data_IF_583696362673
#
_entry.id   IF_583696362673
#
_cell.length_a   1.000
_cell.length_b   1.000
_cell.length_c   1.000
_cell.angle_alpha   90.00
_cell.angle_beta   90.00
_cell.angle_gamma   90.00
#
_symmetry.space_group_name_H-M   'P 1'
#
loop_
_entity.id
_entity.type
_entity.pdbx_description
1 polymer ?
#
# COMPACT_ATOMS: atom_id res chain seq x y z
N UNK A 1 1.17 3.52 15.87
CA UNK A 1 1.28 2.08 14.92
C UNK A 1 1.16 1.90 13.45
N UNK A 2 1.75 1.61 12.48
CA UNK A 2 1.38 1.01 11.33
C UNK A 2 1.63 2.51 10.47
N UNK A 3 0.38 3.70 10.82
CA UNK A 3 0.38 4.30 10.19
C UNK A 3 -0.54 3.87 9.03
N UNK A 4 -0.75 4.50 7.71
CA UNK A 4 -1.77 4.31 6.50
C UNK A 4 -1.00 2.83 5.91
N UNK A 5 -2.14 2.63 5.10
CA UNK A 5 -1.37 1.58 4.17
C UNK A 5 -1.38 1.67 3.10
N UNK A 6 0.26 1.49 2.47
CA UNK A 6 1.08 1.90 1.40
C UNK A 6 0.53 1.06 0.57
N UNK A 7 0.71 -0.15 0.62
CA UNK A 7 0.69 -1.14 -0.26
C UNK A 7 -0.38 -2.17 0.40
N UNK A 8 -0.74 -3.07 -0.94
CA UNK A 8 -1.38 -4.30 -0.83
C UNK A 8 -0.69 -5.69 -1.26
N UNK A 9 -0.24 -6.47 -0.82
CA UNK A 9 -0.13 -7.69 -1.89
C UNK A 9 -1.39 -8.55 -1.40
N UNK A 10 -2.20 -9.26 -2.55
CA UNK A 10 -3.34 -9.82 -2.81
C UNK A 10 -2.82 -11.49 -3.27
N UNK A 11 -2.55 -12.30 -2.66
CA UNK A 11 -2.28 -13.84 -3.19
C UNK A 11 -3.54 -14.31 -2.97
N UNK A 12 -3.22 -15.01 -4.24
CA UNK A 12 -4.27 -15.92 -4.74
C UNK A 12 -4.02 -18.00 -4.54
N UNK A 13 -4.58 -18.22 -3.09
CA UNK A 13 -4.38 -19.03 -3.24
C UNK A 13 -4.96 -20.87 -3.38
N UNK A 14 -6.07 -20.28 -4.16
CA UNK A 14 -6.44 -21.09 -5.17
C UNK A 14 -7.24 -20.69 -6.84
N UNK A 15 -7.19 -20.98 -7.62
CA UNK A 15 -8.07 -20.73 -8.69
C UNK A 15 -9.30 -21.17 -8.92
N UNK A 16 -10.47 -19.66 -9.44
CA UNK A 16 -11.55 -19.49 -9.07
C UNK A 16 -11.66 -19.98 -10.48
N UNK A 17 -12.99 -21.32 -10.72
CA UNK A 17 -13.64 -21.91 -12.13
C UNK A 17 -14.85 -20.37 -13.19
N UNK A 18 -15.39 -19.76 -11.93
CA UNK A 18 -16.03 -19.10 -12.46
C UNK A 18 -16.47 -17.80 -11.12
N UNK A 19 -15.92 -16.42 -11.71
CA UNK A 19 -16.06 -15.47 -10.88
C UNK A 19 -14.94 -15.49 -9.51
N UNK A 20 -14.85 -14.21 -9.00
CA UNK A 20 -14.24 -14.24 -7.98
C UNK A 20 -13.38 -13.51 -8.13
N UNK A 21 -13.40 -12.37 -9.24
CA UNK A 21 -12.38 -11.44 -9.51
C UNK A 21 -11.93 -10.79 -8.44
N UNK A 22 -10.96 -9.78 -8.33
CA UNK A 22 -10.86 -8.40 -7.72
C UNK A 22 -10.50 -7.55 -8.65
N UNK A 23 -11.83 -6.63 -8.55
CA UNK A 23 -11.76 -5.62 -9.67
C UNK A 23 -11.89 -4.18 -8.60
N UNK A 24 -11.48 -3.40 -8.98
CA UNK A 24 -10.63 -1.61 -9.31
C UNK A 24 -11.61 -0.85 -10.07
N UNK A 25 -12.94 -0.61 -9.40
CA UNK A 25 -14.28 0.11 -10.18
C UNK A 25 -13.77 1.28 -10.94
N UNK A 26 -12.87 1.99 -9.44
CA UNK A 26 -11.95 3.55 -10.42
C UNK A 26 -11.15 3.65 -10.86
N UNK A 27 -10.38 2.55 -11.60
CA UNK A 27 -9.43 2.11 -12.19
C UNK A 27 -9.31 2.94 -13.77
N UNK A 28 -8.60 3.59 -13.67
CA UNK A 28 -8.56 4.22 -15.27
C UNK A 28 -7.59 3.97 -15.94
N UNK A 29 -7.12 3.84 -17.57
CA UNK A 29 -8.53 3.76 -18.16
C UNK A 29 -9.30 2.97 -17.67
N UNK A 30 -10.56 2.67 -18.33
CA UNK A 30 -11.31 1.34 -17.84
C UNK A 30 -11.15 0.43 -19.32
N UNK A 31 -10.73 -0.59 -18.97
CA UNK A 31 -10.51 -2.01 -20.09
C UNK A 31 -11.63 -1.78 -21.08
N UNK A 32 -11.52 -2.54 -22.12
CA UNK A 32 -12.70 -2.67 -23.14
C UNK A 32 -13.92 -4.19 -22.18
N UNK A 33 -14.87 -4.40 -22.68
CA UNK A 33 -15.40 -5.13 -22.15
C UNK A 33 -14.62 -6.54 -22.32
N UNK A 34 -14.83 -7.68 -21.53
CA UNK A 34 -14.28 -8.78 -21.77
C UNK A 34 -15.22 -10.34 -20.96
N UNK A 35 -15.80 -10.86 -22.09
CA UNK A 35 -17.29 -11.87 -22.58
C UNK A 35 -16.39 -12.62 -21.50
N UNK A 36 -15.30 -12.85 -21.00
CA UNK A 36 -14.91 -14.25 -20.21
C UNK A 36 -14.78 -13.73 -18.85
N UNK A 37 -15.06 -12.24 -18.52
CA UNK A 37 -15.47 -11.77 -17.41
C UNK A 37 -17.06 -11.71 -16.33
N UNK A 38 -16.70 -11.82 -15.41
CA UNK A 38 -18.27 -11.39 -15.12
C UNK A 38 -18.65 -10.17 -14.77
N UNK A 39 -20.55 -9.91 -14.82
CA UNK A 39 -20.45 -8.03 -15.39
C UNK A 39 -20.05 -7.47 -13.56
N UNK A 40 -19.76 -7.88 -13.11
CA UNK A 40 -18.81 -7.61 -11.63
C UNK A 40 -17.77 -6.95 -11.85
N UNK A 41 -16.96 -7.85 -12.75
CA UNK A 41 -15.35 -7.56 -12.78
C UNK A 41 -15.43 -6.52 -14.26
N UNK A 42 -16.12 -6.40 -15.16
CA UNK A 42 -16.71 -5.78 -16.03
C UNK A 42 -16.84 -3.94 -15.76
N UNK A 43 -16.97 -4.03 -14.28
CA UNK A 43 -17.15 -2.45 -13.96
C UNK A 43 -16.32 -1.53 -13.59
N UNK A 44 -14.59 -2.33 -13.96
CA UNK A 44 -13.48 -1.44 -13.70
C UNK A 44 -12.22 -2.53 -14.30
N UNK A 45 -11.13 -2.32 -14.01
CA UNK A 45 -9.44 -3.23 -13.90
C UNK A 45 -9.84 -4.43 -13.39
N UNK A 46 -10.30 -5.84 -13.56
CA UNK A 46 -10.34 -7.28 -12.78
C UNK A 46 -8.97 -8.22 -13.16
N UNK A 47 -8.89 -8.80 -11.93
CA UNK A 47 -7.95 -9.92 -11.99
C UNK A 47 -9.00 -11.06 -11.50
N UNK A 48 -8.74 -11.97 -12.11
CA UNK A 48 -9.31 -13.12 -12.09
C UNK A 48 -8.16 -14.25 -11.13
N UNK A 49 -8.44 -14.67 -10.44
CA UNK A 49 -7.80 -15.43 -9.33
C UNK A 49 -7.27 -16.55 -10.42
N UNK A 50 -5.86 -16.44 -9.95
CA UNK A 50 -4.98 -17.71 -10.18
C UNK A 50 -4.45 -18.12 -9.59
N UNK A 51 -4.26 -19.74 -8.93
CA UNK A 51 -3.80 -20.03 -7.83
C UNK A 51 -1.81 -19.51 -7.59
N UNK A 52 -1.51 -19.10 -7.26
CA UNK A 52 -0.01 -18.83 -7.21
C UNK A 52 0.39 -17.47 -7.16
N UNK A 53 -0.64 -17.10 -7.91
CA UNK A 53 -0.49 -15.46 -8.35
C UNK A 53 -0.51 -14.10 -7.42
N UNK A 54 -0.10 -12.90 -7.24
CA UNK A 54 0.13 -12.28 -6.35
C UNK A 54 -0.25 -10.93 -7.11
N UNK A 55 -1.40 -10.00 -6.30
CA UNK A 55 -1.83 -8.61 -7.29
C UNK A 55 -1.30 -7.68 -6.20
N UNK A 56 -0.28 -6.83 -6.59
CA UNK A 56 0.37 -5.48 -5.59
C UNK A 56 -0.62 -4.66 -6.21
N UNK A 57 -0.77 -4.02 -5.38
CA UNK A 57 -1.25 -2.14 -5.61
C UNK A 57 -1.00 -1.42 -4.50
N UNK A 58 -0.77 -0.07 -4.59
CA UNK A 58 -0.74 0.74 -3.94
C UNK A 58 -1.83 1.63 -3.23
N UNK A 59 -1.80 1.98 -2.21
CA UNK A 59 -3.44 2.58 -1.82
C UNK A 59 -3.05 4.41 -1.29
N UNK A 60 -1.81 4.62 -1.62
CA UNK A 60 -1.38 6.11 -1.55
C UNK A 60 -0.15 6.61 -2.70
N UNK A 61 -0.56 7.72 -2.92
CA UNK A 61 0.17 8.11 -4.03
C UNK A 61 1.72 8.61 -3.13
N UNK A 62 2.44 8.48 -3.69
CA UNK A 62 4.23 9.07 -3.52
C UNK A 62 4.14 10.48 -2.26
N UNK A 63 3.14 11.33 -2.61
CA UNK A 63 2.66 12.38 -1.79
C UNK A 63 1.99 11.92 0.20
N UNK A 64 1.99 10.79 -0.25
CA UNK A 64 1.01 9.90 1.47
C UNK A 64 -0.34 10.25 1.29
N UNK A 65 -0.97 11.04 0.05
CA UNK A 65 -2.10 11.27 0.00
C UNK A 65 -3.10 9.90 -0.39
N UNK A 66 -4.58 9.57 0.03
CA UNK A 66 -5.39 8.45 -0.45
C UNK A 66 -5.32 8.15 -1.75
N UNK A 67 -4.90 7.56 -2.99
CA UNK A 67 -5.28 6.98 -4.17
C UNK A 67 -6.78 6.09 -4.42
N UNK A 68 -7.65 6.92 -4.61
CA UNK A 68 -8.91 6.72 -4.48
C UNK A 68 -9.44 6.14 -6.17
N UNK A 69 -8.09 5.45 -6.82
CA UNK A 69 -8.11 4.58 -8.18
C UNK A 69 -7.79 2.78 -7.45
N UNK A 70 -7.61 3.01 -6.42
CA UNK A 70 -6.76 2.13 -5.61
C UNK A 70 -7.93 1.28 -4.64
N UNK A 71 -9.82 1.91 -5.01
CA UNK A 71 -10.64 1.15 -4.47
C UNK A 71 -11.18 -0.14 -5.15
N UNK A 72 -10.73 -1.40 -4.13
CA UNK A 72 -11.13 -2.52 -4.79
C UNK A 72 -12.02 -3.54 -4.52
N UNK A 73 -12.48 -4.43 -4.59
CA UNK A 73 -13.47 -5.28 -4.00
C UNK A 73 -13.31 -6.50 -5.12
N UNK A 74 -14.10 -7.74 -4.17
CA UNK A 74 -13.76 -9.37 -4.57
C UNK A 74 -15.16 -9.24 -5.19
N UNK A 75 -14.93 -9.68 -6.37
CA UNK A 75 -16.57 -10.17 -7.23
C UNK A 75 -17.30 -11.38 -6.66
N UNK A 76 -18.35 -11.60 -6.59
CA UNK A 76 -19.22 -12.92 -6.04
C UNK A 76 -18.57 -14.09 -6.61
N UNK A 77 -18.45 -15.22 -6.00
CA UNK A 77 -17.93 -16.49 -6.27
C UNK A 77 -18.91 -17.17 -7.33
N UNK A 78 -18.96 -17.45 -8.41
CA UNK A 78 -20.38 -18.20 -8.59
C UNK A 78 -19.81 -19.27 -9.01
N UNK A 79 -18.76 -20.12 -9.34
CA UNK A 79 -18.48 -21.59 -8.97
C UNK A 79 -17.01 -21.82 -8.95
N UNK A 80 -16.91 -22.75 -7.55
CA UNK A 80 -15.50 -23.14 -7.20
C UNK A 80 -15.20 -22.31 -5.50
N UNK A 81 -14.12 -21.93 -5.56
CA UNK A 81 -14.17 -21.51 -3.93
C UNK A 81 -12.52 -20.45 -4.43
N UNK A 82 -12.80 -19.42 -3.41
CA UNK A 82 -11.96 -18.14 -3.09
C UNK A 82 -10.85 -18.10 -2.04
N UNK A 83 -9.93 -18.77 -1.96
CA UNK A 83 -8.85 -18.47 -1.10
C UNK A 83 -8.34 -17.46 -1.46
N UNK A 84 -7.69 -16.51 -0.03
CA UNK A 84 -6.72 -15.25 -0.64
C UNK A 84 -6.05 -15.50 1.07
N UNK A 85 -4.81 -14.93 0.85
CA UNK A 85 -4.16 -14.16 1.38
C UNK A 85 -3.69 -12.28 1.23
N UNK A 86 -4.10 -11.38 2.40
CA UNK A 86 -3.36 -10.17 2.13
C UNK A 86 -2.80 -9.62 3.29
N UNK A 87 -1.34 -9.74 2.77
CA UNK A 87 -0.80 -8.61 3.16
C UNK A 87 -0.56 -7.34 2.94
N UNK A 88 -1.07 -6.80 3.95
CA UNK A 88 -0.90 -5.12 4.07
C UNK A 88 0.22 -4.73 4.62
N UNK A 89 1.14 -2.97 4.07
CA UNK A 89 2.35 -3.12 4.35
C UNK A 89 1.77 -1.32 4.63
N UNK A 90 2.75 -1.26 5.71
CA UNK A 90 2.39 0.00 6.34
C UNK A 90 3.52 1.11 6.31
N UNK A 91 3.31 2.16 5.88
CA UNK A 91 4.27 3.66 5.93
C UNK A 91 5.26 3.33 7.10
N UNK A 92 4.45 2.97 8.30
CA UNK A 92 5.56 2.68 9.70
C UNK A 92 6.03 1.37 10.04
N UNK A 93 6.80 1.82 10.94
CA UNK A 93 6.54 0.21 12.07
C UNK A 93 5.33 0.20 12.77
N UNK A 94 4.77 -1.55 12.99
CA UNK A 94 3.76 -1.44 14.17
C UNK A 94 4.72 -1.59 15.35
N UNK A 95 6.11 -2.24 15.58
CA UNK A 95 6.89 -1.89 16.39
C UNK A 95 6.91 -0.92 16.98
N UNK A 96 6.80 -0.79 18.45
CA UNK A 96 6.74 0.29 19.23
C UNK A 96 8.72 0.94 19.18
N UNK A 97 9.48 1.54 18.41
CA UNK A 97 10.72 1.88 18.62
C UNK A 97 10.44 2.51 20.16
N UNK A 98 11.77 2.49 20.81
CA UNK A 98 11.82 3.25 22.03
C UNK A 98 11.90 4.64 21.97
N UNK A 99 11.46 5.95 22.32
CA UNK A 99 11.76 7.04 21.93
C UNK A 99 13.58 6.79 21.76
N UNK A 100 13.91 7.25 20.75
CA UNK A 100 15.69 7.45 21.20
C UNK A 100 15.85 8.06 21.92
N UNK A 101 16.83 8.05 22.78
CA UNK A 101 16.99 9.10 23.55
C UNK A 101 18.03 10.16 23.18
N UNK A 102 18.78 9.69 22.19
CA UNK A 102 19.78 9.76 21.74
C UNK A 102 19.95 11.06 19.99
N UNK A 103 20.51 11.70 19.70
CA UNK A 103 20.43 12.66 18.98
C UNK A 103 21.22 12.35 17.52
N UNK A 104 20.80 10.86 16.76
CA UNK A 104 21.14 10.09 16.21
C UNK A 104 20.44 9.93 14.78
N UNK A 105 21.09 9.68 13.73
CA UNK A 105 20.16 9.51 11.98
C UNK A 105 20.08 7.70 12.43
N UNK A 106 19.25 7.48 11.86
CA UNK A 106 18.88 5.80 11.98
C UNK A 106 19.00 5.34 10.72
N UNK A 107 19.32 6.08 9.43
CA UNK A 107 19.27 6.09 8.43
C UNK A 107 20.75 6.38 7.16
N UNK A 108 21.03 5.88 6.77
CA UNK A 108 22.36 6.09 6.03
C UNK A 108 21.81 7.34 4.97
N UNK A 109 20.88 7.09 4.50
CA UNK A 109 20.35 8.62 3.79
C UNK A 109 19.80 9.66 4.11
N UNK A 110 19.76 9.87 5.41
CA UNK A 110 19.36 11.26 6.12
C UNK A 110 19.69 12.46 5.74
N UNK A 111 21.03 12.46 5.50
CA UNK A 111 21.76 13.75 5.12
C UNK A 111 21.44 14.02 3.48
N UNK A 112 21.41 13.14 2.84
CA UNK A 112 21.01 12.77 1.53
C UNK A 112 19.42 13.36 1.13
N UNK A 113 18.50 13.09 1.81
CA UNK A 113 17.11 13.17 1.96
C UNK A 113 16.78 14.66 2.65
N UNK A 114 17.89 14.87 3.66
CA UNK A 114 18.09 16.76 4.66
C UNK A 114 18.28 17.16 3.41
N UNK A 115 19.21 17.16 2.63
CA UNK A 115 19.45 18.24 1.09
C UNK A 115 18.13 18.17 0.30
N UNK A 116 17.67 16.99 0.32
CA UNK A 116 16.61 17.34 -0.44
C UNK A 116 15.37 17.47 -0.42
N UNK A 117 15.21 18.45 1.04
CA UNK A 117 14.13 18.61 1.42
C UNK A 117 13.41 18.40 2.61
N UNK A 118 13.53 16.68 2.43
CA UNK A 118 12.55 15.99 3.33
C UNK A 118 12.35 16.01 4.30
N UNK A 119 12.99 17.11 5.30
CA UNK A 119 12.50 17.68 6.75
C UNK A 119 11.54 18.87 6.50
N UNK A 120 11.28 19.08 5.62
CA UNK A 120 10.07 20.09 5.03
C UNK A 120 8.57 18.99 4.35
N UNK A 121 9.05 18.38 3.94
CA UNK A 121 8.30 17.32 2.68
C UNK A 121 7.23 16.01 3.31
N UNK A 122 8.24 15.69 4.40
CA UNK A 122 8.33 14.05 4.92
C UNK A 122 8.66 14.66 6.59
N UNK A 123 8.30 15.50 6.92
CA UNK A 123 8.44 15.95 8.68
C UNK A 123 8.11 14.68 9.30
N UNK A 124 7.22 13.93 9.13
CA UNK A 124 6.55 12.43 10.10
C UNK A 124 7.63 11.43 10.11
N UNK A 125 8.56 11.12 8.89
CA UNK A 125 9.06 10.39 8.89
C UNK A 125 10.92 10.75 9.31
N UNK A 126 11.37 12.30 9.10
CA UNK A 126 12.37 13.08 9.10
C UNK A 126 12.55 13.27 11.00
N UNK A 127 11.65 14.01 11.46
CA UNK A 127 11.75 14.62 12.83
C UNK A 127 10.78 13.54 13.46
N UNK A 128 9.77 12.89 13.34
CA UNK A 128 8.84 12.97 13.97
C UNK A 128 7.81 13.20 14.08
N UNK A 129 6.58 13.07 15.12
CA UNK A 129 5.26 13.31 15.32
C UNK A 129 4.60 13.34 16.56
N UNK A 130 5.60 13.41 17.60
CA UNK A 130 5.03 13.44 18.97
C UNK A 130 4.75 12.26 19.56
N UNK A 131 4.11 11.24 18.96
CA UNK A 131 4.56 9.97 19.66
C UNK A 131 5.36 8.84 18.75
N UNK A 132 6.17 9.11 18.02
CA UNK A 132 7.54 8.94 17.45
C UNK A 132 8.71 9.98 17.33
N UNK A 133 9.88 8.90 17.89
CA UNK A 133 11.36 10.32 17.15
C UNK A 133 11.27 9.88 15.99
N UNK A 134 11.40 10.77 14.95
CA UNK A 134 11.75 11.17 13.29
C UNK A 134 13.29 10.24 13.73
N UNK A 135 13.58 9.80 12.18
CA UNK A 135 14.83 8.70 11.92
C UNK A 135 15.88 9.69 11.13
N UNK A 136 15.77 11.00 11.29
CA UNK A 136 16.68 12.10 10.47
C UNK A 136 16.79 13.43 11.31
N UNK A 137 16.88 13.17 12.42
CA UNK A 137 16.60 14.07 13.61
C UNK A 137 17.86 15.13 13.14
N UNK A 138 18.90 14.55 13.36
CA UNK A 138 20.26 15.00 13.42
C UNK A 138 20.54 15.84 11.77
N UNK A 139 20.28 14.94 10.83
CA UNK A 139 20.42 15.31 9.27
C UNK A 139 19.45 16.95 9.17
N UNK A 140 18.43 16.69 9.87
CA UNK A 140 17.30 17.98 9.97
C UNK A 140 17.57 19.07 10.79
N UNK A 141 18.51 19.05 11.54
CA UNK A 141 18.90 19.94 12.48
C UNK A 141 17.90 20.15 13.39
N UNK A 142 17.47 19.21 14.08
CA UNK A 142 16.30 19.01 14.83
C UNK A 142 16.54 18.75 16.31
N UNK A 143 18.16 18.50 16.51
CA UNK A 143 18.88 18.30 17.60
C UNK A 143 20.15 18.22 16.57
#
# INVERSE_FOLDING_TARGET
MGGHRVATVLMYLTSVDEGGETVFPNAKPKPPLDASLTDCANRGLAVKPQKGDALLFYSLHPDGTTDQTSLHASCPVIRGEKWSATKWIHVRSFEARPLAQGCEDLNPKCEEWAVLGECKKNPAYMLGDGAYTGNCRKACKAC
#
